data_IF_824028099864
#
_entry.id   IF_824028099864
#
_cell.length_a   1.000
_cell.length_b   1.000
_cell.length_c   1.000
_cell.angle_alpha   90.00
_cell.angle_beta   90.00
_cell.angle_gamma   90.00
#
_symmetry.space_group_name_H-M   'P 1'
#
loop_
_entity.id
_entity.type
_entity.pdbx_description
1 polymer ?
#
# COMPACT_ATOMS: atom_id res chain seq x y z
N UNK A 1 -13.19 -32.46 -70.02
CA UNK A 1 -11.82 -32.03 -70.03
C UNK A 1 -12.06 -30.62 -68.56
N UNK A 2 -12.25 -31.06 -66.80
CA UNK A 2 -12.49 -29.80 -65.70
C UNK A 2 -11.36 -28.25 -65.97
N UNK A 3 -12.52 -27.09 -65.72
CA UNK A 3 -11.90 -25.87 -64.75
C UNK A 3 -12.91 -25.77 -64.67
N UNK A 4 -12.96 -26.12 -63.05
CA UNK A 4 -13.68 -25.57 -61.82
C UNK A 4 -12.65 -25.00 -60.80
N UNK A 5 -12.93 -23.54 -60.39
CA UNK A 5 -12.45 -23.04 -58.92
C UNK A 5 -11.10 -22.22 -59.32
N UNK A 6 -10.63 -21.34 -58.31
CA UNK A 6 -11.48 -20.51 -57.11
C UNK A 6 -10.61 -19.80 -56.90
N UNK A 7 -11.74 -18.38 -56.23
CA UNK A 7 -11.51 -17.22 -55.53
C UNK A 7 -10.80 -17.91 -54.37
N UNK A 8 -9.61 -17.41 -54.25
CA UNK A 8 -8.41 -17.78 -52.86
C UNK A 8 -8.24 -16.21 -52.56
N UNK A 9 -9.29 -15.62 -51.75
CA UNK A 9 -8.90 -14.67 -50.73
C UNK A 9 -8.47 -15.24 -49.63
N UNK A 10 -6.98 -14.45 -49.43
CA UNK A 10 -6.46 -14.85 -48.67
C UNK A 10 -6.89 -13.75 -47.41
N UNK A 11 -7.66 -14.64 -46.25
CA UNK A 11 -7.75 -13.99 -45.02
C UNK A 11 -6.34 -14.06 -44.08
N UNK A 12 -5.75 -13.37 -44.49
CA UNK A 12 -4.46 -13.27 -42.98
C UNK A 12 -4.67 -12.60 -41.74
N UNK A 13 -5.78 -13.28 -40.90
CA UNK A 13 -5.69 -13.11 -39.69
C UNK A 13 -4.73 -12.88 -39.11
N UNK A 14 -4.33 -11.68 -38.14
CA UNK A 14 -3.34 -11.13 -37.44
C UNK A 14 -3.64 -11.85 -36.31
N UNK A 15 -3.28 -12.64 -35.92
CA UNK A 15 -2.69 -13.31 -34.58
C UNK A 15 -1.44 -12.70 -33.91
N UNK A 16 -1.66 -10.91 -33.71
CA UNK A 16 -1.10 -10.67 -32.71
C UNK A 16 -1.66 -11.14 -31.13
N UNK A 17 -0.77 -12.01 -30.59
CA UNK A 17 -1.42 -12.02 -29.15
C UNK A 17 -1.12 -10.27 -28.57
N UNK A 18 -2.59 -10.38 -27.97
CA UNK A 18 -2.70 -9.34 -27.12
C UNK A 18 -2.04 -9.61 -25.86
N UNK A 19 -0.77 -9.24 -25.52
CA UNK A 19 -0.06 -8.98 -24.70
C UNK A 19 -1.16 -7.81 -23.93
N UNK A 20 -2.01 -8.68 -22.86
CA UNK A 20 -2.37 -7.39 -22.21
C UNK A 20 -1.22 -6.62 -21.01
N UNK A 21 -0.85 -5.92 -21.46
CA UNK A 21 0.04 -4.80 -20.16
C UNK A 21 -0.72 -4.79 -19.42
N UNK A 22 -0.75 -5.08 -18.30
CA UNK A 22 -1.38 -4.97 -17.26
C UNK A 22 -1.53 -3.60 -16.96
N UNK A 23 -2.58 -2.73 -17.15
CA UNK A 23 -3.05 -1.46 -16.85
C UNK A 23 -2.40 -1.07 -15.25
N UNK A 24 -1.82 -0.40 -14.67
CA UNK A 24 -2.40 0.02 -13.56
C UNK A 24 -3.52 0.67 -12.83
N UNK A 25 -3.77 0.52 -11.81
CA UNK A 25 -5.27 1.23 -11.62
C UNK A 25 -5.37 2.39 -11.49
N UNK A 26 -6.23 3.42 -11.84
CA UNK A 26 -6.40 4.44 -12.18
C UNK A 26 -7.13 4.92 -10.86
N UNK A 27 -6.49 4.97 -9.83
CA UNK A 27 -7.59 5.72 -8.54
C UNK A 27 -7.62 7.38 -8.76
N UNK A 28 -8.67 7.92 -8.39
CA UNK A 28 -9.13 9.01 -8.47
C UNK A 28 -9.54 9.69 -7.12
N UNK A 29 -9.47 11.13 -6.62
CA UNK A 29 -10.82 11.94 -6.06
C UNK A 29 -11.34 12.65 -7.04
N UNK A 30 -12.49 12.65 -6.66
CA UNK A 30 -13.75 13.29 -7.37
C UNK A 30 -14.67 14.57 -5.98
N UNK A 31 -14.40 15.64 -6.23
CA UNK A 31 -15.26 16.44 -5.45
C UNK A 31 -16.41 16.67 -6.25
N UNK A 32 -18.16 16.27 -5.94
CA UNK A 32 -18.47 17.35 -6.53
C UNK A 32 -19.72 18.03 -5.21
N UNK A 33 -20.60 18.71 -5.65
CA UNK A 33 -21.82 19.51 -4.73
C UNK A 33 -22.11 18.69 -3.25
N UNK A 34 -21.94 17.22 -3.41
CA UNK A 34 -22.26 15.99 -2.41
C UNK A 34 -21.08 15.67 -1.69
N UNK A 35 -19.79 15.76 -2.14
CA UNK A 35 -18.93 15.96 -1.25
C UNK A 35 -17.44 14.74 -2.60
N UNK A 36 -16.79 14.31 -1.35
CA UNK A 36 -16.05 13.48 -2.16
C UNK A 36 -16.05 12.35 -2.45
N UNK A 37 -15.52 11.90 -3.62
CA UNK A 37 -16.03 10.53 -3.98
C UNK A 37 -14.41 9.65 -4.66
N UNK A 38 -14.06 8.59 -3.99
CA UNK A 38 -13.07 7.99 -4.64
C UNK A 38 -13.32 7.14 -6.14
N UNK A 39 -12.25 7.13 -6.69
CA UNK A 39 -12.98 6.28 -7.84
C UNK A 39 -11.73 5.28 -8.53
N UNK A 40 -12.33 4.23 -8.64
CA UNK A 40 -11.07 3.47 -9.62
C UNK A 40 -11.21 3.30 -10.95
N UNK A 41 -10.96 3.34 -11.72
CA UNK A 41 -10.77 3.22 -13.17
C UNK A 41 -11.96 3.91 -14.01
N UNK A 42 -12.28 5.01 -12.98
CA UNK A 42 -13.20 6.33 -13.75
C UNK A 42 -14.90 5.42 -12.59
N UNK A 43 -14.84 4.61 -12.28
CA UNK A 43 -15.90 4.00 -11.19
C UNK A 43 -16.02 4.70 -9.96
N UNK A 44 -17.56 4.41 -9.26
CA UNK A 44 -17.43 5.17 -7.80
C UNK A 44 -17.14 3.80 -7.03
N UNK A 45 -16.07 3.88 -6.49
CA UNK A 45 -15.58 2.53 -5.26
C UNK A 45 -15.96 3.02 -3.82
N UNK A 46 -16.48 1.97 -3.32
CA UNK A 46 -16.93 2.18 -1.92
C UNK A 46 -16.32 1.16 -1.21
N UNK A 47 -15.56 1.50 -0.38
CA UNK A 47 -14.67 0.34 0.44
C UNK A 47 -15.07 -0.62 1.28
N UNK A 48 -15.65 -1.47 1.13
CA UNK A 48 -15.43 -2.83 1.57
C UNK A 48 -14.46 -3.10 2.79
N UNK A 49 -13.78 -2.83 3.03
CA UNK A 49 -12.53 -3.10 4.09
C UNK A 49 -12.15 -3.56 5.17
N UNK A 50 -11.20 -4.91 5.43
CA UNK A 50 -10.48 -5.44 6.29
C UNK A 50 -8.92 -4.99 6.60
N UNK A 51 -8.42 -5.01 7.67
CA UNK A 51 -7.31 -5.37 8.32
C UNK A 51 -6.42 -6.53 7.83
N UNK A 52 -5.45 -7.06 6.85
CA UNK A 52 -5.35 -7.92 7.40
C UNK A 52 -3.13 -8.92 7.14
N UNK A 53 -3.62 -9.27 8.30
CA UNK A 53 -1.94 -10.13 7.91
C UNK A 53 -2.09 -11.77 8.75
N UNK A 54 -1.59 -12.10 8.18
CA UNK A 54 -1.37 -13.78 8.31
C UNK A 54 -0.27 -13.96 9.56
N UNK A 55 -0.84 -15.02 10.28
CA UNK A 55 -0.09 -16.06 11.68
C UNK A 55 -0.96 -16.86 11.79
N UNK A 56 -0.72 -18.22 11.78
CA UNK A 56 -1.52 -19.38 11.72
C UNK A 56 -1.49 -19.75 13.09
N UNK A 57 -2.25 -20.47 13.77
CA UNK A 57 -2.43 -20.74 15.14
C UNK A 57 -0.85 -21.50 15.56
N UNK A 58 -1.00 -21.15 16.49
CA UNK A 58 0.39 -21.69 17.85
C UNK A 58 1.59 -20.65 16.95
N UNK A 59 1.31 -19.55 16.24
CA UNK A 59 2.12 -18.58 16.14
C UNK A 59 1.95 -16.97 16.04
N UNK A 60 3.11 -16.08 16.36
CA UNK A 60 2.86 -15.19 16.77
C UNK A 60 3.40 -14.23 15.96
N UNK A 61 3.62 -12.41 16.43
CA UNK A 61 3.76 -11.64 15.02
C UNK A 61 5.26 -11.71 14.31
N UNK A 62 6.40 -12.76 14.36
CA UNK A 62 7.59 -13.07 13.61
C UNK A 62 7.06 -14.28 12.90
N UNK A 63 6.30 -14.41 12.67
CA UNK A 63 5.51 -15.62 11.68
C UNK A 63 5.69 -14.78 10.16
N UNK A 64 6.66 -15.46 9.30
CA UNK A 64 7.03 -14.76 7.72
C UNK A 64 6.02 -15.67 6.71
N UNK A 65 5.06 -15.29 6.25
CA UNK A 65 4.26 -16.51 5.43
C UNK A 65 5.51 -15.76 4.11
N UNK A 66 5.65 -14.74 3.80
CA UNK A 66 6.36 -14.58 2.76
C UNK A 66 7.91 -15.10 2.49
N UNK A 67 8.33 -15.76 3.55
CA UNK A 67 9.25 -16.80 3.22
C UNK A 67 9.24 -17.91 3.34
N UNK A 68 7.74 -18.48 2.78
CA UNK A 68 7.34 -19.77 2.26
C UNK A 68 7.38 -20.04 1.14
N UNK A 69 7.15 -21.15 0.64
CA UNK A 69 7.20 -21.78 -0.81
C UNK A 69 5.62 -20.96 -1.72
N UNK A 70 6.08 -20.50 -3.05
CA UNK A 70 5.30 -19.58 -3.89
C UNK A 70 3.57 -20.53 -3.69
N UNK A 71 3.60 -21.99 -3.74
CA UNK A 71 2.72 -22.88 -3.44
C UNK A 71 1.64 -22.55 -2.22
N UNK A 72 2.31 -22.83 -0.98
CA UNK A 72 1.70 -22.61 0.29
C UNK A 72 1.33 -21.19 0.45
N UNK A 73 2.06 -20.02 0.13
CA UNK A 73 2.08 -18.75 -0.11
C UNK A 73 0.29 -18.57 -0.78
N UNK A 74 0.28 -19.17 -1.89
CA UNK A 74 -0.95 -19.08 -3.24
C UNK A 74 -1.74 -20.35 -2.64
N UNK A 75 -1.79 -21.34 -1.54
CA UNK A 75 -2.94 -22.04 -0.64
C UNK A 75 -3.38 -20.85 0.18
N UNK A 76 -2.44 -20.44 1.01
CA UNK A 76 -3.04 -19.68 1.69
C UNK A 76 -3.46 -18.55 1.33
N UNK A 77 -3.16 -17.51 0.30
CA UNK A 77 -3.74 -16.84 -0.18
C UNK A 77 -5.17 -16.87 -0.73
N UNK A 78 -5.68 -18.04 -1.63
CA UNK A 78 -6.57 -18.53 -2.41
C UNK A 78 -7.46 -18.50 -1.46
N UNK A 79 -7.40 -19.40 -0.03
CA UNK A 79 -7.80 -19.37 0.75
C UNK A 79 -8.65 -18.30 1.61
N UNK A 80 -7.93 -17.83 2.14
CA UNK A 80 -8.51 -16.65 2.76
C UNK A 80 -9.19 -15.33 1.86
N UNK A 81 -8.79 -15.12 0.37
CA UNK A 81 -9.24 -13.71 -0.26
C UNK A 81 -10.23 -14.92 -0.85
N UNK A 82 -10.47 -16.22 -1.04
CA UNK A 82 -11.66 -16.78 -1.79
C UNK A 82 -12.93 -15.81 -0.72
N UNK A 83 -12.72 -16.35 0.44
CA UNK A 83 -13.74 -16.58 1.81
C UNK A 83 -14.07 -14.90 1.54
N UNK A 84 -12.97 -13.96 1.68
CA UNK A 84 -13.01 -12.59 1.84
C UNK A 84 -14.18 -11.97 0.64
N UNK A 85 -13.30 -12.84 -0.08
CA UNK A 85 -14.37 -12.37 -2.06
C UNK A 85 -15.66 -13.03 -1.94
N UNK A 86 -15.83 -13.53 -1.25
CA UNK A 86 -17.71 -14.59 -1.31
C UNK A 86 -18.49 -13.49 -0.06
N UNK A 87 -17.70 -12.95 1.10
CA UNK A 87 -18.14 -12.08 1.73
C UNK A 87 -18.15 -10.80 1.47
N UNK A 88 -18.01 -10.36 -0.12
CA UNK A 88 -18.12 -9.31 -0.89
C UNK A 88 -16.91 -7.91 -0.69
N UNK A 89 -15.91 -8.56 0.57
CA UNK A 89 -14.82 -7.41 0.80
C UNK A 89 -13.71 -7.18 -0.72
N UNK A 90 -13.74 -5.78 -1.06
CA UNK A 90 -12.85 -5.04 -2.06
C UNK A 90 -11.49 -5.12 -1.96
N UNK A 91 -11.20 -4.73 -0.37
CA UNK A 91 -10.30 -3.99 -0.14
C UNK A 91 -9.21 -4.42 1.26
N UNK A 92 -8.53 -4.64 0.76
CA UNK A 92 -7.57 -4.81 2.71
C UNK A 92 -6.82 -3.95 3.06
N UNK A 93 -6.27 -3.60 4.05
CA UNK A 93 -4.96 -2.49 4.66
C UNK A 93 -3.68 -4.28 5.15
N UNK A 94 -3.09 -3.48 4.40
CA UNK A 94 -1.60 -4.46 4.44
C UNK A 94 -0.99 -3.79 4.83
N UNK A 95 0.78 -4.46 5.81
CA UNK A 95 1.41 -3.67 5.93
C UNK A 95 2.27 -3.70 4.82
N UNK A 96 3.46 -3.31 5.30
CA UNK A 96 4.61 -3.22 3.81
C UNK A 96 5.53 -4.86 4.44
N UNK A 97 5.10 -5.82 4.63
CA UNK A 97 5.68 -6.80 4.41
C UNK A 97 5.42 -7.78 3.25
N UNK A 98 4.29 -6.83 3.13
CA UNK A 98 3.83 -7.98 1.67
C UNK A 98 4.89 -7.68 0.14
N UNK A 99 4.99 -8.44 -0.13
CA UNK A 99 5.71 -8.22 -1.83
C UNK A 99 5.00 -7.84 -3.00
N UNK A 100 5.72 -6.67 -3.55
CA UNK A 100 4.65 -6.38 -4.70
C UNK A 100 3.79 -7.21 -5.97
N UNK A 101 4.65 -8.63 -5.85
CA UNK A 101 3.68 -9.71 -6.55
C UNK A 101 2.78 -10.40 -6.04
N UNK A 102 2.30 -10.24 -4.74
CA UNK A 102 1.31 -11.00 -3.97
C UNK A 102 0.19 -9.99 -3.85
N UNK A 103 0.50 -8.72 -3.77
CA UNK A 103 -0.62 -7.94 -3.97
C UNK A 103 -1.36 -7.91 -4.96
N UNK A 104 -0.04 -8.01 -6.30
CA UNK A 104 -1.40 -8.20 -7.97
C UNK A 104 -1.54 -9.18 -8.05
N UNK A 105 -1.02 -10.73 -7.22
CA UNK A 105 -1.77 -11.94 -7.05
C UNK A 105 -3.10 -11.62 -6.92
N UNK A 106 -3.32 -10.99 -5.61
CA UNK A 106 -4.84 -11.33 -4.75
C UNK A 106 -5.40 -10.07 -5.76
N UNK A 107 -5.18 -9.24 -6.23
CA UNK A 107 -6.01 -8.38 -7.20
C UNK A 107 -6.71 -8.99 -8.48
N UNK A 108 -5.45 -10.08 -9.07
CA UNK A 108 -6.14 -10.53 -10.15
C UNK A 108 -6.78 -11.59 -10.24
N UNK A 109 -6.91 -11.96 -8.84
CA UNK A 109 -7.03 -13.47 -8.43
C UNK A 109 -8.63 -13.35 -8.11
N UNK A 110 -8.59 -12.64 -7.05
CA UNK A 110 -9.73 -12.34 -6.03
C UNK A 110 -10.36 -11.03 -6.15
N UNK A 111 -9.83 -9.93 -7.00
CA UNK A 111 -10.30 -8.49 -7.00
C UNK A 111 -10.29 -8.02 -6.38
N UNK A 112 -9.78 -7.80 -5.31
CA UNK A 112 -9.45 -7.64 -3.81
C UNK A 112 -8.00 -6.22 -4.14
N UNK A 113 -8.58 -5.24 -4.04
CA UNK A 113 -7.45 -4.34 -3.51
C UNK A 113 -7.11 -3.80 -2.56
N UNK A 114 -5.61 -3.10 -2.72
CA UNK A 114 -4.95 -3.41 -1.33
C UNK A 114 -4.45 -1.62 -1.20
N UNK A 115 -4.45 -1.04 0.12
CA UNK A 115 -3.80 0.05 0.98
C UNK A 115 -2.71 -0.95 1.60
N UNK A 116 -1.59 0.24 1.07
CA UNK A 116 -0.09 0.10 1.49
C UNK A 116 -0.04 0.85 2.65
N UNK A 117 0.26 0.10 3.70
CA UNK A 117 0.71 1.01 5.09
C UNK A 117 2.29 0.77 5.68
N UNK A 118 2.72 1.73 5.00
CA UNK A 118 4.55 1.80 5.86
C UNK A 118 3.91 2.72 7.06
N UNK A 119 4.38 2.15 8.79
CA UNK A 119 4.23 2.39 9.22
C UNK A 119 4.54 3.91 10.08
N UNK A 120 5.50 4.49 9.26
CA UNK A 120 6.26 5.77 9.61
C UNK A 120 6.83 5.87 10.96
N UNK A 121 7.34 5.39 11.54
CA UNK A 121 8.04 4.95 13.01
C UNK A 121 6.97 5.29 13.93
N UNK A 122 6.03 4.78 13.96
CA UNK A 122 5.04 4.37 15.22
C UNK A 122 5.25 3.65 16.17
N UNK A 123 5.69 2.57 15.66
CA UNK A 123 6.42 1.25 17.12
C UNK A 123 8.09 1.50 16.94
N UNK A 124 9.12 2.40 16.28
CA UNK A 124 10.25 2.63 16.63
C UNK A 124 10.69 3.03 15.05
N UNK A 125 11.82 2.58 14.65
CA UNK A 125 12.73 3.01 13.53
C UNK A 125 14.06 2.48 13.76
N UNK A 126 14.75 2.24 12.01
CA UNK A 126 16.01 2.22 12.34
C UNK A 126 16.74 3.48 11.88
N UNK A 127 17.61 3.76 12.47
CA UNK A 127 17.95 4.78 11.95
C UNK A 127 19.26 5.30 11.89
N UNK A 128 20.09 4.91 10.85
CA UNK A 128 21.69 4.80 10.96
C UNK A 128 22.09 3.05 10.88
N UNK A 129 21.51 2.01 10.88
CA UNK A 129 21.68 0.85 11.88
C UNK A 129 21.15 0.97 13.09
N UNK A 130 21.11 1.82 13.82
CA UNK A 130 20.27 1.60 15.24
C UNK A 130 19.11 1.70 15.53
N UNK A 131 18.45 0.94 15.91
CA UNK A 131 17.36 0.85 16.40
C UNK A 131 16.50 2.07 17.48
N UNK A 132 16.04 2.72 17.10
CA UNK A 132 15.06 3.98 18.08
C UNK A 132 13.73 3.16 18.57
N UNK A 133 13.59 2.79 19.83
CA UNK A 133 12.11 2.40 19.84
C UNK A 133 10.87 3.59 19.91
N UNK A 134 11.56 5.41 20.09
CA UNK A 134 11.01 5.96 20.46
C UNK A 134 11.07 7.33 19.39
N UNK A 135 10.39 7.09 18.01
CA UNK A 135 10.77 7.75 16.98
C UNK A 135 10.61 9.49 17.43
N UNK A 136 11.40 9.88 17.44
CA UNK A 136 11.85 11.45 17.78
C UNK A 136 11.41 12.55 16.38
N UNK A 137 10.15 12.75 16.21
CA UNK A 137 9.91 13.51 14.24
C UNK A 137 10.59 14.97 14.53
N UNK A 138 11.09 14.85 15.82
CA UNK A 138 11.82 16.72 15.41
C UNK A 138 13.00 16.36 14.89
N UNK A 139 14.31 15.16 14.97
CA UNK A 139 15.09 15.12 14.68
C UNK A 139 15.41 14.74 13.30
N UNK A 140 16.27 15.84 12.78
CA UNK A 140 16.68 15.84 11.14
C UNK A 140 17.07 14.69 10.45
N UNK A 141 17.90 13.91 11.36
CA UNK A 141 18.51 12.73 10.69
C UNK A 141 17.07 11.71 10.43
N UNK A 142 16.68 11.24 11.87
CA UNK A 142 15.33 10.40 11.48
C UNK A 142 14.39 10.98 10.59
N UNK A 143 13.88 12.33 10.25
CA UNK A 143 13.01 12.70 8.98
C UNK A 143 13.20 12.48 7.93
N UNK A 144 14.81 12.35 7.51
CA UNK A 144 15.37 12.46 5.98
C UNK A 144 15.34 10.85 6.26
N UNK A 145 15.53 10.01 7.23
CA UNK A 145 15.32 8.38 6.84
C UNK A 145 13.83 8.30 6.65
N UNK A 146 13.34 8.48 7.18
CA UNK A 146 11.76 8.33 7.36
C UNK A 146 11.20 8.53 6.06
N UNK A 147 11.23 9.73 5.91
CA UNK A 147 11.14 10.08 3.82
C UNK A 147 11.64 9.32 2.98
N UNK A 148 12.92 9.30 2.88
CA UNK A 148 13.82 8.21 2.04
C UNK A 148 12.70 6.78 1.67
N UNK A 149 12.75 5.97 2.76
CA UNK A 149 11.87 5.07 2.62
C UNK A 149 10.32 5.19 2.44
N UNK A 150 9.58 5.91 2.78
CA UNK A 150 8.31 6.23 2.32
C UNK A 150 8.18 6.51 1.18
N UNK A 151 9.55 7.28 0.04
CA UNK A 151 9.14 7.36 -0.99
C UNK A 151 9.79 6.47 -1.67
N UNK A 152 10.73 5.25 -1.10
CA UNK A 152 11.26 3.99 -1.57
C UNK A 152 10.06 2.74 -1.75
N UNK A 153 8.71 2.93 -0.32
CA UNK A 153 7.76 2.34 -0.72
C UNK A 153 7.12 2.60 -2.03
N UNK A 154 6.61 3.99 -1.92
CA UNK A 154 6.11 4.70 -3.20
C UNK A 154 6.33 4.18 -4.35
N UNK A 155 7.56 4.34 -4.70
CA UNK A 155 8.41 3.79 -5.98
C UNK A 155 8.38 1.99 -6.08
N UNK A 156 8.29 1.48 -5.00
CA UNK A 156 7.80 -0.23 -5.04
C UNK A 156 6.79 -0.76 -5.53
N UNK A 157 5.45 0.64 -4.88
CA UNK A 157 4.28 -0.37 -5.06
C UNK A 157 3.06 0.50 -5.77
N UNK A 158 3.60 1.74 -6.22
CA UNK A 158 3.17 2.50 -7.29
C UNK A 158 2.30 2.39 -8.69
N UNK A 159 3.08 1.37 -9.22
CA UNK A 159 2.66 0.62 -10.60
C UNK A 159 2.20 -0.56 -10.58
N UNK A 160 2.25 -1.49 -9.02
CA UNK A 160 1.07 -2.58 -8.51
C UNK A 160 -0.32 -2.50 -9.18
N UNK A 161 -0.50 -3.11 -9.90
CA UNK A 161 -2.11 -3.65 -10.26
C UNK A 161 -2.50 -3.86 -8.39
N UNK A 162 -4.18 -3.44 -8.44
CA UNK A 162 -4.26 -3.72 -7.09
C UNK A 162 -4.09 -2.34 -5.97
N UNK A 163 -3.08 -1.83 -6.32
CA UNK A 163 -2.52 -1.09 -5.16
C UNK A 163 -3.83 0.22 -4.97
N UNK A 164 -4.22 0.35 -3.99
CA UNK A 164 -5.49 1.48 -4.22
C UNK A 164 -4.95 2.63 -3.30
N UNK A 165 -4.02 2.94 -2.16
CA UNK A 165 -4.04 3.84 -1.98
C UNK A 165 -2.51 3.69 -0.69
N UNK A 166 -1.73 4.38 -0.49
CA UNK A 166 -0.80 4.22 0.54
C UNK A 166 -1.41 5.13 2.04
N UNK A 167 -1.55 4.41 2.81
CA UNK A 167 -1.31 4.85 4.17
C UNK A 167 -0.36 5.15 5.26
N UNK A 168 0.59 6.11 5.34
CA UNK A 168 1.65 6.88 6.05
C UNK A 168 0.84 6.59 7.38
N UNK A 169 1.74 6.07 8.44
CA UNK A 169 1.54 6.28 9.33
C UNK A 169 0.62 5.11 10.26
N UNK A 170 0.53 4.65 11.58
CA UNK A 170 -0.47 3.84 12.45
C UNK A 170 -0.62 4.95 13.16
N UNK A 171 -1.68 5.65 13.77
CA UNK A 171 -1.94 6.42 15.17
C UNK A 171 -0.55 6.95 15.66
N UNK A 172 -0.11 7.73 14.87
CA UNK A 172 1.47 8.22 15.33
C UNK A 172 1.60 9.54 16.24
N UNK A 173 0.19 9.79 16.65
CA UNK A 173 -0.01 10.28 17.75
C UNK A 173 0.03 9.81 19.28
N UNK A 174 -0.62 8.54 19.22
CA UNK A 174 -0.27 8.19 20.50
C UNK A 174 0.79 7.72 20.89
N UNK A 175 1.93 7.98 20.49
CA UNK A 175 3.43 7.65 20.21
C UNK A 175 4.51 8.32 20.55
N UNK A 176 3.38 10.10 21.29
CA UNK A 176 4.37 11.11 21.22
C UNK A 176 5.19 11.11 22.36
N UNK A 177 5.77 9.76 23.16
CA UNK A 177 6.59 9.90 23.99
C UNK A 177 7.97 10.13 24.14
N UNK A 178 8.58 10.71 22.76
CA UNK A 178 10.32 11.15 22.96
C UNK A 178 10.08 12.57 23.56
N UNK A 179 11.48 12.92 23.99
CA UNK A 179 12.05 13.88 24.56
C UNK A 179 12.42 14.63 24.12
N UNK A 180 12.95 16.23 24.04
CA UNK A 180 13.68 17.46 23.62
C UNK A 180 13.82 18.64 24.25
N UNK A 181 15.09 18.88 24.80
CA UNK A 181 15.58 19.69 25.58
C UNK A 181 14.62 21.00 25.41
N UNK A 182 14.21 21.39 23.66
CA UNK A 182 12.89 22.27 23.13
C UNK A 182 11.62 22.01 24.08
N UNK A 183 11.20 20.69 23.93
CA UNK A 183 9.84 20.93 24.62
C UNK A 183 9.54 20.40 26.24
N UNK A 184 10.60 19.75 26.26
CA UNK A 184 10.81 19.60 28.24
C UNK A 184 10.80 20.83 28.64
N UNK A 185 11.50 22.31 27.93
CA UNK A 185 11.54 23.44 28.64
C UNK A 185 9.53 24.43 28.30
N UNK A 186 8.52 23.59 27.35
CA UNK A 186 7.06 23.92 27.15
C UNK A 186 6.10 24.00 28.80
N UNK A 187 5.24 24.52 28.47
CA UNK A 187 4.45 24.11 29.94
C UNK A 187 3.69 23.07 30.08
N UNK A 188 3.48 22.41 30.52
CA UNK A 188 2.68 20.68 30.58
C UNK A 188 1.38 21.38 29.57
N UNK A 189 1.09 20.12 28.72
CA UNK A 189 -0.41 20.74 27.74
C UNK A 189 0.03 21.53 26.25
N UNK A 190 1.70 22.00 26.49
CA UNK A 190 2.11 22.72 25.34
C UNK A 190 2.60 21.89 24.54
N UNK A 191 3.57 20.95 25.33
CA UNK A 191 4.54 19.70 24.63
C UNK A 191 4.14 19.18 23.85
N UNK A 192 3.16 18.51 23.97
CA UNK A 192 2.41 17.79 23.10
C UNK A 192 1.54 18.42 21.80
N UNK A 193 1.82 19.72 21.56
CA UNK A 193 0.94 20.57 20.70
C UNK A 193 2.64 20.97 19.70
N UNK A 194 3.65 21.19 20.42
CA UNK A 194 5.35 21.16 20.03
C UNK A 194 5.19 19.63 19.13
N UNK A 195 5.41 18.66 19.51
CA UNK A 195 5.70 17.34 19.42
C UNK A 195 4.68 16.58 17.99
N UNK A 196 3.05 17.03 17.90
CA UNK A 196 2.29 17.14 17.24
C UNK A 196 3.12 17.82 15.79
N UNK A 197 3.75 19.35 16.00
CA UNK A 197 3.87 20.29 14.62
C UNK A 197 4.87 19.13 14.16
N UNK A 198 5.73 18.63 14.85
CA UNK A 198 7.07 17.96 14.08
C UNK A 198 6.86 16.75 13.39
N UNK A 199 5.42 16.26 14.12
CA UNK A 199 5.37 14.92 13.24
C UNK A 199 3.93 15.18 12.04
N UNK A 200 3.56 16.06 12.19
CA UNK A 200 2.24 16.68 10.68
C UNK A 200 3.15 17.39 10.02
N UNK A 201 4.09 18.03 10.16
CA UNK A 201 5.32 18.85 9.02
C UNK A 201 5.64 18.00 8.70
N UNK A 202 6.32 16.38 9.16
CA UNK A 202 6.84 15.34 8.40
C UNK A 202 5.72 14.80 7.55
N UNK A 203 4.68 14.29 8.49
CA UNK A 203 3.43 13.45 7.26
C UNK A 203 3.06 14.76 6.05
N UNK A 204 3.20 15.86 5.91
CA UNK A 204 3.30 16.42 5.07
C UNK A 204 4.28 16.95 4.12
N UNK A 205 5.20 16.43 4.81
CA UNK A 205 6.80 16.30 3.04
C UNK A 205 6.26 14.90 2.50
N UNK A 206 6.25 14.24 3.31
CA UNK A 206 5.98 12.54 3.35
C UNK A 206 4.94 12.61 2.17
N UNK A 207 3.97 13.08 2.19
CA UNK A 207 2.51 13.14 1.41
C UNK A 207 3.24 13.80 -0.10
N UNK A 208 3.67 14.58 0.07
CA UNK A 208 4.43 15.76 -1.04
C UNK A 208 4.90 14.97 -1.78
N UNK A 209 6.20 14.43 -1.19
CA UNK A 209 7.65 13.49 -1.73
C UNK A 209 6.73 12.77 -2.66
N UNK A 210 5.53 11.79 -1.88
CA UNK A 210 4.95 10.91 -2.58
C UNK A 210 4.24 11.36 -3.68
N UNK A 211 3.63 12.12 -3.86
CA UNK A 211 2.83 12.64 -4.93
C UNK A 211 3.59 13.18 -5.87
N UNK A 212 5.13 13.24 -5.59
CA UNK A 212 6.14 13.70 -7.05
C UNK A 212 6.65 12.48 -7.84
N UNK A 213 6.42 11.31 -7.66
CA UNK A 213 6.49 9.78 -8.06
C UNK A 213 5.71 9.35 -8.93
#
# INVERSE_FOLDING_TARGET
MRKYGSTLAVLLLLCVPLVSHAQVNKVTLNKDATGWKLKVDGEDFFIKGVVWGYTPRGQNYSYNLFGQSDDYIRKVLDYEFGLMADMGVNTIRSFTMIPPRWVEYIYRQHGIMSVINPLMGRYGYSVDGEWIPFTDYSDPRTREVLKADMQDFVQRYKDVPGVLMFAFGNESNYGLSWSSFEIENLPEGEQNTAKARYLYSLWNEVVKAGKSI
#
